data_IF_049485562390
#
_entry.id   IF_049485562390
#
_cell.length_a   1.000
_cell.length_b   1.000
_cell.length_c   1.000
_cell.angle_alpha   90.00
_cell.angle_beta   90.00
_cell.angle_gamma   90.00
#
_symmetry.space_group_name_H-M   'P 1'
#
loop_
_entity.id
_entity.type
_entity.pdbx_description
1 polymer ?
#
# COMPACT_ATOMS: atom_id res chain seq x y z
N UNK A 1 -33.15 -7.64 24.43
CA UNK A 1 -33.06 -7.27 23.36
C UNK A 1 -32.34 -6.27 22.69
N UNK A 2 -32.68 -5.22 23.27
CA UNK A 2 -31.84 -3.67 23.26
C UNK A 2 -30.46 -3.64 23.20
N UNK A 3 -29.62 -4.24 24.27
CA UNK A 3 -28.09 -4.10 24.50
C UNK A 3 -27.21 -5.42 23.27
N UNK A 4 -28.44 -6.27 23.17
CA UNK A 4 -27.16 -6.63 22.21
C UNK A 4 -27.60 -6.15 20.45
N UNK A 5 -28.66 -5.44 20.37
CA UNK A 5 -28.99 -4.46 19.29
C UNK A 5 -27.95 -3.20 19.41
N UNK A 6 -27.79 -2.64 20.29
CA UNK A 6 -26.77 -1.54 20.19
C UNK A 6 -25.07 -1.68 20.11
N UNK A 7 -24.31 -3.51 20.85
CA UNK A 7 -23.68 -3.96 20.48
C UNK A 7 -23.13 -3.84 19.24
N UNK A 8 -24.54 -4.76 18.62
CA UNK A 8 -23.88 -5.12 17.40
C UNK A 8 -23.76 -3.48 16.33
N UNK A 9 -24.45 -2.48 16.25
CA UNK A 9 -24.44 -1.03 16.32
C UNK A 9 -23.29 -0.28 16.50
N UNK A 10 -22.00 -1.10 17.88
CA UNK A 10 -21.01 -0.32 17.92
C UNK A 10 -19.88 -0.79 16.72
N UNK A 11 -20.14 -2.26 17.10
CA UNK A 11 -19.25 -3.19 16.26
C UNK A 11 -19.28 -2.84 14.84
N UNK A 12 -20.51 -3.08 13.82
CA UNK A 12 -20.40 -2.45 12.43
C UNK A 12 -19.77 -1.03 12.34
N UNK A 13 -20.03 0.32 13.75
CA UNK A 13 -19.49 1.70 13.03
C UNK A 13 -18.25 1.41 13.22
N UNK A 14 -17.43 0.02 14.39
CA UNK A 14 -15.65 0.21 14.45
C UNK A 14 -15.65 -0.16 12.98
N UNK A 15 -16.16 -1.55 12.64
CA UNK A 15 -15.47 -1.98 11.27
C UNK A 15 -15.42 -0.79 9.87
N UNK A 16 -16.64 -0.04 9.74
CA UNK A 16 -17.02 0.73 8.88
C UNK A 16 -15.86 1.97 8.67
N UNK A 17 -15.36 2.06 10.05
CA UNK A 17 -14.38 3.55 10.32
C UNK A 17 -13.14 2.61 9.65
N UNK A 18 -12.57 1.43 9.81
CA UNK A 18 -11.27 0.92 9.39
C UNK A 18 -11.22 0.79 8.32
N UNK A 19 -12.91 0.71 7.52
CA UNK A 19 -12.97 0.10 5.82
C UNK A 19 -13.09 1.93 5.07
N UNK A 20 -13.58 2.49 5.63
CA UNK A 20 -13.50 4.33 5.19
C UNK A 20 -12.10 4.64 5.25
N UNK A 21 -11.16 4.09 5.79
CA UNK A 21 -9.49 4.71 6.12
C UNK A 21 -9.36 4.08 4.99
N UNK A 22 -9.39 2.43 5.24
CA UNK A 22 -8.90 1.84 3.71
C UNK A 22 -8.78 2.60 2.32
N UNK A 23 -10.45 2.68 2.20
CA UNK A 23 -11.10 3.13 0.93
C UNK A 23 -10.09 4.52 0.65
N UNK A 24 -9.70 5.61 1.92
CA UNK A 24 -9.30 6.66 1.52
C UNK A 24 -8.08 7.26 1.42
N UNK A 25 -7.40 6.02 1.99
CA UNK A 25 -5.80 5.48 1.63
C UNK A 25 -5.62 5.16 0.44
N UNK A 26 -6.54 4.32 -0.54
CA UNK A 26 -6.32 3.90 -1.62
C UNK A 26 -6.82 5.18 -2.68
N UNK A 27 -7.88 5.93 -2.29
CA UNK A 27 -8.26 7.02 -3.17
C UNK A 27 -6.80 7.97 -3.28
N UNK A 28 -6.05 8.39 -2.37
CA UNK A 28 -5.12 9.33 -1.64
C UNK A 28 -3.98 8.78 -2.89
N UNK A 29 -3.72 7.07 -2.86
CA UNK A 29 -2.60 6.52 -3.68
C UNK A 29 -3.41 6.79 -5.56
N UNK A 30 -4.20 6.74 -5.70
CA UNK A 30 -5.01 6.89 -7.05
C UNK A 30 -5.08 8.65 -7.33
N UNK A 31 -4.84 9.18 -6.45
CA UNK A 31 -5.19 10.61 -7.18
C UNK A 31 -3.53 11.12 -7.03
N UNK A 32 -2.43 10.06 -6.34
CA UNK A 32 -0.88 10.70 -6.64
C UNK A 32 -0.26 10.09 -8.15
N UNK A 33 -0.89 8.70 -7.72
CA UNK A 33 -1.00 8.37 -9.33
C UNK A 33 -0.89 8.81 -10.64
N UNK A 34 -2.64 9.39 -10.30
CA UNK A 34 -2.57 10.44 -11.64
C UNK A 34 -1.72 11.32 -12.29
N UNK A 35 -1.76 12.09 -11.23
CA UNK A 35 -0.38 12.91 -10.99
C UNK A 35 1.19 12.63 -11.92
N UNK A 36 1.34 11.34 -11.34
CA UNK A 36 2.36 10.60 -11.71
C UNK A 36 2.67 10.46 -13.12
N UNK A 37 1.44 9.79 -13.44
CA UNK A 37 0.96 9.91 -14.91
C UNK A 37 1.10 10.44 -15.73
N UNK A 38 1.18 12.14 -15.84
CA UNK A 38 1.13 12.91 -16.37
C UNK A 38 2.36 13.20 -16.46
N UNK A 39 3.12 12.96 -15.36
CA UNK A 39 4.25 13.37 -15.24
C UNK A 39 5.52 12.79 -16.05
N UNK A 40 4.87 10.83 -15.74
CA UNK A 40 5.79 10.04 -16.87
C UNK A 40 5.34 10.02 -17.67
N UNK A 41 4.04 10.59 -18.52
CA UNK A 41 3.61 10.60 -19.90
C UNK A 41 4.70 11.98 -20.74
N UNK A 42 5.06 12.78 -20.05
CA UNK A 42 5.90 13.85 -20.19
C UNK A 42 7.26 13.45 -20.03
N UNK A 43 8.33 12.41 -19.54
CA UNK A 43 8.70 12.05 -19.37
C UNK A 43 9.08 11.29 -20.43
N UNK A 44 8.08 10.22 -20.86
CA UNK A 44 8.49 9.31 -22.13
C UNK A 44 8.41 10.42 -23.49
N UNK A 45 7.61 11.03 -23.04
CA UNK A 45 7.55 12.25 -24.76
C UNK A 45 9.15 12.71 -24.91
N UNK A 46 9.61 13.21 -24.03
CA UNK A 46 11.20 13.90 -23.79
C UNK A 46 12.27 12.52 -24.48
N UNK A 47 11.84 11.47 -24.73
CA UNK A 47 12.32 10.36 -24.89
C UNK A 47 13.09 9.26 -23.83
N UNK A 48 12.38 9.97 -22.69
CA UNK A 48 12.45 8.70 -21.32
C UNK A 48 11.92 7.03 -21.58
N UNK A 49 12.55 5.86 -20.95
CA UNK A 49 11.81 4.94 -20.97
C UNK A 49 11.24 4.38 -19.32
N UNK A 50 10.19 4.22 -19.70
CA UNK A 50 9.27 3.83 -18.27
C UNK A 50 9.39 2.08 -18.38
N UNK A 51 9.91 0.71 -17.63
CA UNK A 51 10.13 -0.14 -17.32
C UNK A 51 9.49 -0.66 -16.00
N UNK A 52 8.12 -1.03 -16.46
CA UNK A 52 7.43 -1.77 -15.18
C UNK A 52 7.79 -3.37 -15.00
N UNK A 53 6.71 -3.97 -14.07
CA UNK A 53 7.09 -5.51 -14.63
C UNK A 53 6.80 -6.07 -14.90
N UNK A 54 7.54 -7.51 -15.23
CA UNK A 54 7.85 -8.18 -16.74
C UNK A 54 6.48 -9.28 -16.24
N UNK A 55 5.68 -9.49 -15.35
CA UNK A 55 4.39 -10.02 -15.12
C UNK A 55 3.76 -10.02 -16.69
N UNK A 56 4.16 -9.40 -17.87
CA UNK A 56 3.05 -9.28 -18.73
C UNK A 56 2.82 -10.50 -19.27
N UNK A 57 3.58 -11.13 -19.37
CA UNK A 57 3.00 -12.63 -20.54
C UNK A 57 2.58 -13.80 -19.57
N UNK A 58 1.84 -13.28 -18.03
CA UNK A 58 0.83 -13.89 -17.69
C UNK A 58 -0.25 -14.28 -17.61
N UNK A 59 -1.35 -15.13 -17.70
CA UNK A 59 -2.26 -15.12 -17.57
C UNK A 59 -3.35 -13.63 -16.37
N UNK A 60 -4.71 -13.16 -17.14
CA UNK A 60 -4.89 -12.09 -15.68
C UNK A 60 -5.20 -13.14 -14.88
N UNK A 61 -6.06 -13.97 -14.28
CA UNK A 61 -6.07 -14.82 -13.08
C UNK A 61 -4.85 -14.95 -12.33
N UNK A 62 -3.80 -15.50 -13.05
CA UNK A 62 -2.26 -15.41 -12.53
C UNK A 62 -1.78 -14.28 -11.69
N UNK A 63 -1.84 -12.98 -12.63
CA UNK A 63 -1.36 -11.70 -12.18
C UNK A 63 -2.42 -11.36 -10.97
N UNK A 64 -3.62 -11.10 -10.93
CA UNK A 64 -4.92 -10.99 -9.30
C UNK A 64 -4.07 -12.30 -8.52
N UNK A 65 -4.05 -12.96 -8.29
CA UNK A 65 -3.76 -14.09 -7.16
C UNK A 65 -2.15 -13.87 -6.93
N UNK A 66 -0.90 -13.86 -7.89
CA UNK A 66 0.47 -13.39 -7.74
C UNK A 66 0.53 -12.19 -7.38
N UNK A 67 0.37 -10.92 -7.78
CA UNK A 67 0.37 -9.42 -8.14
C UNK A 67 -0.79 -8.82 -6.71
N UNK A 68 -1.98 -9.40 -7.01
CA UNK A 68 -2.73 -8.67 -5.91
C UNK A 68 -3.19 -8.89 -4.43
N UNK A 69 -2.80 -10.17 -4.61
CA UNK A 69 -3.34 -11.08 -3.36
C UNK A 69 -1.93 -11.60 -2.12
N UNK A 70 -1.01 -12.55 -3.16
CA UNK A 70 -0.04 -13.76 -2.63
C UNK A 70 1.35 -12.37 -2.45
N UNK A 71 1.29 -12.00 -3.08
CA UNK A 71 2.61 -10.86 -3.30
C UNK A 71 2.34 -9.58 -1.74
N UNK A 72 1.33 -9.13 -1.80
CA UNK A 72 0.98 -7.72 -0.93
C UNK A 72 0.86 -8.20 0.48
N UNK A 73 0.37 -10.04 0.70
CA UNK A 73 0.14 -10.21 2.06
C UNK A 73 1.89 -10.80 2.36
N UNK A 74 2.36 -11.23 2.00
CA UNK A 74 3.84 -11.58 1.60
C UNK A 74 4.81 -10.21 2.07
N UNK A 75 4.90 -9.20 0.92
CA UNK A 75 5.02 -7.71 1.23
C UNK A 75 5.17 -7.48 2.44
N UNK A 76 3.75 -7.61 3.20
CA UNK A 76 3.35 -6.84 4.24
C UNK A 76 3.93 -7.83 5.45
N UNK A 77 4.47 -8.73 5.47
CA UNK A 77 5.15 -9.15 6.53
C UNK A 77 6.19 -9.01 6.85
N UNK A 78 7.06 -8.52 5.32
CA UNK A 78 8.62 -8.04 4.91
C UNK A 78 8.48 -6.65 5.90
N UNK A 79 7.24 -5.44 5.52
CA UNK A 79 7.32 -4.39 6.12
C UNK A 79 7.67 -4.13 7.52
N UNK A 80 6.52 -5.30 7.70
CA UNK A 80 6.47 -5.33 9.48
C UNK A 80 7.79 -5.69 10.30
N UNK A 81 8.34 -6.75 9.63
CA UNK A 81 9.68 -7.22 9.95
C UNK A 81 10.63 -6.28 9.87
N UNK A 82 11.12 -5.33 8.86
CA UNK A 82 11.51 -4.12 8.46
C UNK A 82 11.46 -3.07 9.93
N UNK A 83 9.58 -2.58 10.22
CA UNK A 83 9.46 -2.14 11.12
C UNK A 83 9.97 -2.22 12.49
N UNK A 84 9.59 -3.84 12.84
CA UNK A 84 10.42 -4.23 13.58
C UNK A 84 11.63 -4.27 14.06
N UNK A 85 12.60 -4.38 13.14
CA UNK A 85 14.38 -4.34 13.11
C UNK A 85 14.46 -2.60 13.38
N UNK A 86 13.64 -1.92 12.40
CA UNK A 86 14.62 -0.12 12.17
C UNK A 86 14.26 0.56 13.80
N UNK A 87 12.59 0.12 14.35
CA UNK A 87 13.05 0.64 15.49
C UNK A 87 13.55 0.03 16.57
N UNK A 88 14.55 -0.62 16.20
CA UNK A 88 15.62 -0.56 17.64
C UNK A 88 16.73 -0.46 17.51
N UNK A 89 16.95 0.39 15.97
CA UNK A 89 17.98 1.54 15.89
C UNK A 89 17.39 2.83 16.04
N UNK A 90 15.86 3.05 15.44
CA UNK A 90 15.85 4.47 15.35
C UNK A 90 15.02 4.56 16.42
N UNK A 91 14.76 5.93 17.47
CA UNK A 91 14.25 5.79 18.37
C UNK A 91 13.02 6.59 17.43
N UNK A 92 12.78 7.19 16.57
CA UNK A 92 11.72 8.14 16.14
C UNK A 92 10.80 7.39 15.02
N UNK A 93 9.92 7.26 15.63
CA UNK A 93 8.70 6.52 14.62
C UNK A 93 8.65 7.09 13.54
N UNK A 94 8.82 8.88 12.95
CA UNK A 94 8.55 9.22 11.86
C UNK A 94 9.92 8.73 10.87
N UNK A 95 10.89 8.90 11.57
CA UNK A 95 12.25 8.47 10.84
C UNK A 95 12.00 6.72 10.77
N UNK A 96 11.99 5.78 11.18
CA UNK A 96 11.78 4.39 10.73
C UNK A 96 10.94 3.66 9.70
N UNK A 97 9.60 5.06 9.98
CA UNK A 97 8.28 4.48 9.09
C UNK A 97 8.99 5.17 7.36
N UNK A 98 9.50 6.11 7.45
CA UNK A 98 9.91 6.51 6.31
C UNK A 98 11.32 5.83 5.88
N UNK A 99 11.83 5.28 6.65
CA UNK A 99 13.51 4.25 6.06
C UNK A 99 12.61 3.16 5.53
N UNK A 100 11.44 2.83 6.44
CA UNK A 100 11.03 1.25 6.02
C UNK A 100 10.54 1.93 4.64
N UNK A 101 9.33 2.59 4.28
CA UNK A 101 8.95 3.02 2.75
C UNK A 101 10.16 3.27 1.11
N UNK A 102 11.08 4.23 1.92
CA UNK A 102 12.33 3.98 1.13
C UNK A 102 12.91 2.63 0.75
N UNK A 103 13.25 2.23 1.99
CA UNK A 103 13.63 0.77 1.75
C UNK A 103 12.29 -0.15 0.58
N UNK A 104 11.69 -0.53 0.92
CA UNK A 104 10.68 -0.44 0.38
C UNK A 104 10.02 -0.57 -1.10
N UNK A 105 10.17 0.87 -1.32
CA UNK A 105 10.02 1.26 -2.43
C UNK A 105 11.70 0.88 -3.41
N UNK A 106 12.51 0.65 -2.82
CA UNK A 106 13.69 0.44 -3.23
C UNK A 106 14.00 -1.24 -3.96
N UNK A 107 12.93 -1.77 -3.19
CA UNK A 107 13.14 -3.27 -3.75
C UNK A 107 12.35 -3.41 -4.97
N UNK A 108 11.84 -2.23 -5.85
CA UNK A 108 11.24 -2.57 -6.87
C UNK A 108 11.61 -2.01 -7.73
N UNK A 109 13.12 -2.34 -8.10
CA UNK A 109 14.26 -1.97 -9.09
C UNK A 109 14.13 -2.57 -10.33
N UNK A 110 13.13 -2.16 -10.95
CA UNK A 110 12.73 -2.16 -12.34
C UNK A 110 13.52 -1.11 -13.26
N UNK A 111 13.17 0.39 -12.58
CA UNK A 111 13.57 1.64 -13.01
C UNK A 111 13.57 2.82 -12.30
N UNK A 112 14.58 3.76 -12.22
CA UNK A 112 14.44 4.82 -11.20
C UNK A 112 12.98 5.56 -11.04
N UNK A 113 12.29 5.87 -12.53
CA UNK A 113 11.21 6.43 -12.71
C UNK A 113 10.24 5.80 -11.98
N UNK A 114 10.06 4.11 -12.08
CA UNK A 114 9.16 3.00 -10.97
C UNK A 114 9.20 3.25 -9.91
N UNK A 115 10.36 3.61 -9.33
CA UNK A 115 10.73 3.13 -7.92
C UNK A 115 10.32 4.88 -7.81
N UNK A 116 10.47 5.99 -8.20
CA UNK A 116 10.05 7.00 -7.87
C UNK A 116 8.34 6.67 -7.58
N UNK A 117 7.46 6.45 -8.93
CA UNK A 117 6.10 6.28 -8.76
C UNK A 117 5.48 5.21 -7.15
N UNK A 118 6.21 4.09 -7.02
CA UNK A 118 6.11 3.39 -5.95
C UNK A 118 5.97 4.13 -4.49
N UNK A 119 7.18 5.10 -4.46
CA UNK A 119 7.24 5.66 -3.15
C UNK A 119 6.41 6.48 -2.16
N UNK A 120 5.34 6.85 -3.02
CA UNK A 120 3.89 7.60 -2.76
C UNK A 120 3.07 6.38 -2.02
N UNK A 121 2.74 5.80 -2.54
CA UNK A 121 2.68 4.11 -2.29
C UNK A 121 2.75 4.02 -0.60
N UNK A 122 4.48 2.92 -0.88
CA UNK A 122 4.97 2.67 -0.08
C UNK A 122 4.56 4.02 1.78
N UNK A 123 5.27 4.98 0.65
CA UNK A 123 4.71 6.02 2.79
C UNK A 123 3.17 5.63 3.23
N UNK A 124 2.38 5.50 2.10
CA UNK A 124 1.17 5.94 2.59
C UNK A 124 0.78 4.14 3.27
N UNK A 125 1.29 3.41 3.29
CA UNK A 125 0.93 2.15 3.62
C UNK A 125 1.94 1.71 4.83
N UNK A 126 3.46 2.18 5.00
CA UNK A 126 4.03 1.99 6.28
C UNK A 126 4.05 2.62 7.13
N UNK A 127 2.67 4.14 6.89
CA UNK A 127 2.33 5.19 7.38
C UNK A 127 0.88 4.64 8.14
N UNK A 128 0.36 4.08 7.21
CA UNK A 128 -1.22 3.70 8.02
C UNK A 128 -0.95 2.44 8.98
N UNK A 129 -0.15 1.47 8.41
CA UNK A 129 0.24 0.71 9.69
C UNK A 129 1.06 1.54 10.65
N UNK A 130 2.27 2.30 10.58
CA UNK A 130 2.35 3.07 11.93
C UNK A 130 1.57 3.81 12.87
N UNK A 131 0.77 4.97 12.06
CA UNK A 131 0.07 5.86 12.59
C UNK A 131 -1.33 5.79 13.16
N UNK A 132 -2.08 5.18 12.23
CA UNK A 132 -3.72 4.76 12.32
C UNK A 132 -3.58 3.68 13.01
N UNK A 133 -4.56 3.97 14.25
CA UNK A 133 -5.44 3.08 15.37
C UNK A 133 -6.61 2.59 14.96
N UNK A 134 -6.05 1.09 14.51
CA UNK A 134 -7.57 1.00 13.99
C UNK A 134 -8.45 0.49 15.20
N UNK A 135 -9.76 0.68 14.96
CA UNK A 135 -10.94 -0.02 15.86
C UNK A 135 -11.06 -1.18 15.86
N UNK A 136 -10.65 -1.83 15.13
CA UNK A 136 -11.50 -3.41 14.93
C UNK A 136 -10.22 -4.43 13.90
N UNK A 137 -10.03 -4.20 13.13
CA UNK A 137 -8.75 -4.71 12.15
C UNK A 137 -7.54 -4.80 12.90
N UNK A 138 -6.83 -5.38 12.50
CA UNK A 138 -4.89 -5.02 13.17
C UNK A 138 -4.68 -4.36 11.85
N UNK A 139 -3.37 -3.66 12.73
CA UNK A 139 -2.42 -2.48 11.60
C UNK A 139 -2.40 -3.41 10.43
N UNK A 140 -2.05 -4.50 10.60
CA UNK A 140 -1.66 -5.23 9.65
C UNK A 140 -2.39 -5.69 8.40
N UNK A 141 -3.65 -5.69 8.80
CA UNK A 141 -5.00 -5.88 7.81
C UNK A 141 -5.52 -4.71 7.31
N UNK A 142 -5.04 -4.08 7.89
CA UNK A 142 -5.11 -2.33 6.79
C UNK A 142 -3.95 -2.47 6.32
N UNK A 143 -2.74 -2.57 6.23
CA UNK A 143 -2.06 -2.17 5.53
C UNK A 143 -1.89 -3.12 4.43
N UNK A 144 -2.40 -4.42 4.64
CA UNK A 144 -2.21 -5.57 3.50
C UNK A 144 -3.58 -4.91 2.58
N UNK A 145 -4.50 -4.86 3.11
CA UNK A 145 -5.91 -4.22 2.22
C UNK A 145 -5.34 -3.21 1.72
N UNK A 146 -5.16 -1.88 2.01
CA UNK A 146 -4.52 -1.01 1.25
C UNK A 146 -3.79 -1.49 -0.22
N UNK A 147 -2.73 -2.18 0.36
CA UNK A 147 -1.56 -2.92 -0.55
C UNK A 147 -2.31 -4.09 -1.64
N UNK A 148 -3.49 -4.24 -0.97
CA UNK A 148 -3.81 -5.74 -2.41
C UNK A 148 -4.87 -4.71 -3.18
N UNK A 149 -5.94 -4.05 -2.66
CA UNK A 149 -6.85 -3.44 -3.38
C UNK A 149 -6.07 -2.21 -4.61
N UNK A 150 -4.76 -1.73 -4.06
CA UNK A 150 -3.81 -0.85 -4.64
C UNK A 150 -3.77 -1.51 -6.04
N UNK A 151 -2.87 -2.72 -5.54
CA UNK A 151 -2.08 -3.63 -6.98
C UNK A 151 -3.19 -4.20 -7.89
N UNK A 152 -4.33 -4.76 -7.04
CA UNK A 152 -5.39 -5.09 -7.88
C UNK A 152 -5.82 -4.22 -8.79
N UNK A 153 -6.27 -3.16 -8.41
CA UNK A 153 -6.55 -1.84 -9.48
C UNK A 153 -5.35 -1.79 -10.39
N UNK A 154 -4.06 -1.64 -10.24
CA UNK A 154 -2.90 -1.56 -11.38
C UNK A 154 -3.24 -2.86 -12.21
N UNK A 155 -3.42 -4.05 -11.33
CA UNK A 155 -3.51 -5.30 -12.06
C UNK A 155 -4.54 -5.41 -13.28
N UNK A 156 -5.40 -4.42 -13.08
CA UNK A 156 -7.00 -4.16 -14.36
C UNK A 156 -6.80 -3.07 -14.77
N UNK A 157 -6.08 -2.43 -15.04
CA UNK A 157 -5.39 -0.91 -15.62
C UNK A 157 -4.17 -1.39 -16.62
#
# INVERSE_FOLDING_TARGET
MEKTKECKNLLLKEILMDFLFVISMVALILLIDVVLGQLIDIYIKLGGKFIGSNLINESLSVKIIFASIVGPIIESFLIIGLINLSKKIIKSKFKYSLLVALIFALLHYYSLIYIFCVIPSAIIMVFSYTYYKPKKLSPFWILTLIHMINNFIITMS
#
